data_IF_052044942242
#
_entry.id   IF_052044942242
#
_cell.length_a   1.000
_cell.length_b   1.000
_cell.length_c   1.000
_cell.angle_alpha   90.00
_cell.angle_beta   90.00
_cell.angle_gamma   90.00
#
_symmetry.space_group_name_H-M   'P 1'
#
loop_
_entity.id
_entity.type
_entity.pdbx_description
1 polymer ?
#
# COMPACT_ATOMS: atom_id res chain seq x y z
N UNK A 1 56.58 17.81 -21.36
CA UNK A 1 55.17 17.36 -22.54
C UNK A 1 55.03 16.27 -22.09
N UNK A 2 55.32 15.04 -21.71
CA UNK A 2 55.24 13.76 -21.35
C UNK A 2 53.93 13.82 -20.48
N UNK A 3 53.99 14.41 -19.43
CA UNK A 3 53.72 14.48 -18.11
C UNK A 3 52.52 15.45 -18.16
N UNK A 4 52.12 16.52 -19.34
CA UNK A 4 50.77 16.71 -19.30
C UNK A 4 49.87 16.03 -20.37
N UNK A 5 50.65 14.75 -21.04
CA UNK A 5 49.56 14.03 -22.03
C UNK A 5 48.85 12.77 -20.90
N UNK A 6 49.54 12.40 -19.93
CA UNK A 6 49.50 11.26 -18.72
C UNK A 6 48.37 12.28 -18.02
N UNK A 7 48.52 12.99 -17.61
CA UNK A 7 47.78 13.84 -16.45
C UNK A 7 46.28 14.13 -16.82
N UNK A 8 46.58 14.21 -18.57
CA UNK A 8 45.33 14.58 -19.00
C UNK A 8 44.46 13.17 -19.37
N UNK A 9 44.98 12.53 -19.68
CA UNK A 9 44.69 10.90 -19.56
C UNK A 9 43.65 10.54 -18.08
N UNK A 10 45.00 10.33 -17.07
CA UNK A 10 43.96 9.84 -15.84
C UNK A 10 42.80 11.11 -15.15
N UNK A 11 42.89 12.68 -16.10
CA UNK A 11 41.39 13.26 -15.60
C UNK A 11 40.11 12.61 -16.97
N UNK A 12 41.08 12.09 -17.62
CA UNK A 12 39.56 11.37 -18.63
C UNK A 12 39.13 10.14 -18.31
N UNK A 13 40.31 9.08 -17.40
CA UNK A 13 39.69 8.43 -16.55
C UNK A 13 38.89 8.44 -15.99
N UNK A 14 39.10 9.35 -14.66
CA UNK A 14 38.82 9.81 -13.51
C UNK A 14 37.07 10.26 -13.98
N UNK A 15 37.08 10.92 -14.52
CA UNK A 15 35.36 11.63 -15.15
C UNK A 15 34.79 10.62 -15.51
N UNK A 16 35.40 9.55 -16.08
CA UNK A 16 34.67 8.29 -17.01
C UNK A 16 33.88 7.55 -16.26
N UNK A 17 34.78 7.40 -14.86
CA UNK A 17 34.82 6.14 -13.62
C UNK A 17 33.65 6.80 -12.66
N UNK A 18 33.59 8.23 -12.74
CA UNK A 18 32.40 8.95 -12.11
C UNK A 18 31.54 8.70 -12.69
N UNK A 19 31.51 9.05 -13.53
CA UNK A 19 30.04 9.06 -14.68
C UNK A 19 29.69 7.67 -14.79
N UNK A 20 30.71 6.47 -15.13
CA UNK A 20 30.01 5.34 -14.60
C UNK A 20 29.09 5.34 -13.47
N UNK A 21 30.03 4.90 -12.62
CA UNK A 21 29.58 4.79 -11.19
C UNK A 21 28.63 5.27 -10.85
N UNK A 22 28.28 6.98 -10.93
CA UNK A 22 26.91 7.61 -11.01
C UNK A 22 25.60 6.60 -11.71
N UNK A 23 26.00 6.51 -12.61
CA UNK A 23 24.85 5.74 -13.68
C UNK A 23 24.36 4.35 -12.63
N UNK A 24 25.46 3.73 -12.25
CA UNK A 24 25.22 2.43 -11.62
C UNK A 24 24.23 3.09 -10.08
N UNK A 25 25.18 3.72 -9.45
CA UNK A 25 24.01 4.57 -8.26
C UNK A 25 22.64 4.55 -8.22
N UNK A 26 22.60 5.35 -9.65
CA UNK A 26 21.17 5.34 -10.02
C UNK A 26 20.49 4.71 -10.48
N UNK A 27 20.97 3.55 -11.10
CA UNK A 27 20.27 2.58 -11.41
C UNK A 27 20.04 1.47 -9.92
N UNK A 28 21.01 1.14 -9.44
CA UNK A 28 20.31 0.92 -8.22
C UNK A 28 19.59 1.06 -7.02
N UNK A 29 19.66 2.60 -7.16
CA UNK A 29 18.70 3.54 -6.33
C UNK A 29 17.14 2.88 -6.84
N UNK A 30 17.05 3.23 -8.18
CA UNK A 30 15.56 3.22 -9.01
C UNK A 30 15.19 1.88 -8.71
N UNK A 31 16.39 1.04 -8.88
CA UNK A 31 15.49 -0.67 -8.41
C UNK A 31 15.07 -0.44 -7.14
N UNK A 32 15.94 -0.52 -6.12
CA UNK A 32 14.86 -0.37 -5.14
C UNK A 32 13.74 -0.05 -4.66
N UNK A 33 13.72 1.56 -5.12
CA UNK A 33 12.35 2.16 -4.98
C UNK A 33 11.22 1.09 -5.47
N UNK A 34 11.76 0.80 -6.62
CA UNK A 34 10.75 0.03 -7.44
C UNK A 34 10.65 -1.21 -6.34
N UNK A 35 10.88 -2.40 -5.75
CA UNK A 35 11.12 -3.23 -4.96
C UNK A 35 10.53 -2.66 -3.68
N UNK A 36 10.56 -1.38 -2.70
CA UNK A 36 9.95 -0.92 -1.82
C UNK A 36 8.49 -0.64 -2.61
N UNK A 37 8.38 0.25 -3.63
CA UNK A 37 6.97 0.07 -3.60
C UNK A 37 5.74 -1.11 -4.18
N UNK A 38 7.05 -2.11 -4.51
CA UNK A 38 6.14 -3.40 -5.09
C UNK A 38 5.64 -4.21 -3.54
N UNK A 39 6.22 -4.19 -2.24
CA UNK A 39 6.26 -4.64 -1.36
C UNK A 39 5.26 -3.69 -0.88
N UNK A 40 5.28 -2.09 -0.86
CA UNK A 40 4.51 -1.59 -0.15
C UNK A 40 2.80 -1.54 -0.75
N UNK A 41 2.53 -1.97 -2.08
CA UNK A 41 1.70 -2.77 -2.94
C UNK A 41 0.90 -3.68 -2.42
N UNK A 42 1.99 -4.72 -2.10
CA UNK A 42 1.45 -5.86 -1.73
C UNK A 42 0.89 -5.65 0.09
N UNK A 43 1.48 -5.02 1.18
CA UNK A 43 1.12 -5.07 2.09
C UNK A 43 -0.79 -4.24 1.94
N UNK A 44 -0.68 -3.11 0.99
CA UNK A 44 -1.43 -2.03 1.50
C UNK A 44 -2.66 -3.34 0.86
N UNK A 45 -2.35 -4.38 -0.03
CA UNK A 45 -3.65 -5.21 -0.58
C UNK A 45 -3.77 -5.87 0.35
N UNK A 46 -2.78 -6.60 1.06
CA UNK A 46 -3.34 -7.15 2.08
C UNK A 46 -4.15 -6.50 3.63
N UNK A 47 -3.40 -5.13 3.96
CA UNK A 47 -4.38 -4.48 5.15
C UNK A 47 -6.35 -4.45 4.38
N UNK A 48 -5.96 -4.37 2.83
CA UNK A 48 -7.51 -3.75 2.42
C UNK A 48 -8.30 -5.05 2.68
N UNK A 49 -7.57 -6.20 2.11
CA UNK A 49 -8.51 -7.68 2.32
C UNK A 49 -8.66 -7.89 3.80
N UNK A 50 -7.95 -7.37 5.34
CA UNK A 50 -7.96 -7.89 6.47
C UNK A 50 -8.91 -7.11 6.89
N UNK A 51 -9.37 -5.61 5.94
CA UNK A 51 -9.94 -4.86 6.20
C UNK A 51 -11.67 -5.37 6.06
N UNK A 52 -11.53 -5.80 4.40
CA UNK A 52 -13.08 -6.32 4.34
C UNK A 52 -13.38 -7.34 4.60
N UNK A 53 -12.52 -8.09 5.03
CA UNK A 53 -12.83 -9.87 6.02
C UNK A 53 -13.17 -9.35 7.38
N UNK A 54 -13.12 -8.55 7.45
CA UNK A 54 -13.09 -8.24 9.26
C UNK A 54 -14.71 -8.40 9.54
N UNK A 55 -15.94 -7.90 8.60
CA UNK A 55 -16.85 -8.15 9.30
C UNK A 55 -17.55 -9.60 8.28
N UNK A 56 -17.74 -10.25 9.17
CA UNK A 56 -18.57 -11.38 8.83
C UNK A 56 -20.27 -10.75 8.22
N UNK A 57 -20.24 -10.90 6.46
CA UNK A 57 -21.03 -10.50 5.93
C UNK A 57 -22.18 -11.98 5.97
N UNK A 58 -22.32 -12.22 7.29
CA UNK A 58 -23.86 -13.00 7.70
C UNK A 58 -24.91 -12.05 7.93
N UNK A 59 -26.20 -11.99 7.07
CA UNK A 59 -27.28 -10.88 8.08
C UNK A 59 -27.74 -11.90 8.80
N UNK A 60 -27.15 -12.22 9.92
CA UNK A 60 -28.26 -13.03 11.02
C UNK A 60 -29.51 -12.91 10.44
N UNK A 61 -30.42 -14.07 10.09
CA UNK A 61 -31.41 -13.82 10.02
C UNK A 61 -32.76 -13.32 11.38
N UNK A 62 -32.81 -12.26 11.33
CA UNK A 62 -33.48 -11.81 12.58
C UNK A 62 -34.63 -12.87 13.07
N UNK A 63 -34.36 -13.61 14.57
CA UNK A 63 -34.82 -14.81 14.94
C UNK A 63 -36.11 -14.67 15.13
N UNK A 64 -36.13 -13.05 15.28
CA UNK A 64 -38.28 -12.33 15.57
C UNK A 64 -38.36 -12.16 14.11
N UNK A 65 -38.69 -13.36 12.86
CA UNK A 65 -39.00 -12.57 11.49
C UNK A 65 -40.64 -12.12 11.80
N UNK A 66 -40.16 -10.55 10.90
CA UNK A 66 -41.27 -9.73 11.11
C UNK A 66 -41.08 -8.54 12.57
N UNK A 67 -40.01 -7.94 12.44
CA UNK A 67 -40.00 -6.84 13.72
C UNK A 67 -41.31 -5.96 13.11
N UNK A 68 -42.33 -6.14 14.03
CA UNK A 68 -42.59 -4.99 14.69
C UNK A 68 -43.82 -5.16 15.93
N UNK A 69 -42.98 -4.63 16.62
CA UNK A 69 -44.33 -5.15 18.13
C UNK A 69 -43.29 -4.37 19.47
N UNK A 70 -43.34 -2.91 19.08
CA UNK A 70 -42.90 -1.89 20.05
C UNK A 70 -43.41 -1.97 21.25
N UNK A 71 -43.00 -2.46 22.10
CA UNK A 71 -43.75 -2.61 23.62
C UNK A 71 -43.38 -1.24 24.32
N UNK A 72 -44.52 -0.36 24.90
CA UNK A 72 -44.06 1.11 25.38
C UNK A 72 -43.70 0.17 26.87
N UNK A 73 -42.91 0.91 27.28
CA UNK A 73 -42.76 0.90 29.44
C UNK A 73 -43.82 1.01 29.95
N UNK A 74 -45.00 1.57 29.41
CA UNK A 74 -46.23 1.12 30.14
C UNK A 74 -47.20 -0.13 30.02
N UNK A 75 -46.45 -1.21 29.20
CA UNK A 75 -46.82 -2.30 29.08
C UNK A 75 -47.98 -2.35 28.27
N UNK A 76 -48.09 -1.10 27.33
CA UNK A 76 -48.69 -1.12 26.06
C UNK A 76 -48.29 -1.81 24.91
N UNK A 77 -48.86 -2.40 23.76
CA UNK A 77 -48.53 -2.91 22.67
C UNK A 77 -49.18 -1.86 21.55
N UNK A 78 -48.45 -1.49 20.32
CA UNK A 78 -48.57 -0.58 19.29
C UNK A 78 -49.51 -1.57 18.51
N UNK A 79 -50.72 -1.17 17.91
CA UNK A 79 -51.01 -2.37 16.98
C UNK A 79 -50.17 -2.01 15.55
N UNK A 80 -50.03 -3.13 14.98
CA UNK A 80 -49.29 -3.46 13.70
C UNK A 80 -49.53 -2.80 12.44
N UNK A 81 -49.37 -1.88 11.60
CA UNK A 81 -49.73 -1.12 10.63
C UNK A 81 -50.37 -2.46 9.81
N UNK A 82 -51.45 -2.01 9.07
CA UNK A 82 -52.55 -2.50 7.98
C UNK A 82 -51.37 -2.72 7.06
#
# INVERSE_FOLDING_TARGET
MKQLATSNLEFQQSVSSSNMQFQQNMTATIQDLKMQIGQLANTVSELQSAGSNSLPSQPIPNPRGNASAVTLRSGKELPQPA
#
